data_IF_494328471121
#
_entry.id   IF_494328471121
#
_cell.length_a   1.000
_cell.length_b   1.000
_cell.length_c   1.000
_cell.angle_alpha   90.00
_cell.angle_beta   90.00
_cell.angle_gamma   90.00
#
_symmetry.space_group_name_H-M   'P 1'
#
loop_
_entity.id
_entity.type
_entity.pdbx_description
1 polymer ?
#
# COMPACT_ATOMS: atom_id res chain seq x y z
N UNK A 1 -28.50 -8.54 -0.91
CA UNK A 1 -28.59 -10.00 -0.77
C UNK A 1 -26.81 -10.52 -1.48
N UNK A 2 -26.30 -10.97 -1.13
CA UNK A 2 -24.70 -11.15 -1.81
C UNK A 2 -24.70 -12.38 -2.64
N UNK A 3 -24.91 -11.64 -3.93
CA UNK A 3 -25.32 -12.67 -5.12
C UNK A 3 -23.60 -12.93 -5.82
N UNK A 4 -23.17 -14.04 -5.66
CA UNK A 4 -22.48 -15.02 -6.04
C UNK A 4 -22.92 -15.67 -7.58
N UNK A 5 -21.93 -15.43 -8.30
CA UNK A 5 -22.00 -15.66 -9.43
C UNK A 5 -20.53 -16.98 -10.13
N UNK A 6 -21.24 -17.99 -11.49
CA UNK A 6 -20.26 -18.80 -11.78
C UNK A 6 -19.30 -18.47 -12.73
N UNK A 7 -18.14 -19.41 -12.74
CA UNK A 7 -16.98 -19.14 -13.44
C UNK A 7 -18.27 -18.93 -15.29
N UNK A 8 -18.86 -19.21 -15.47
CA UNK A 8 -19.44 -18.87 -16.52
C UNK A 8 -20.07 -17.83 -16.75
N UNK A 9 -20.80 -17.26 -15.35
CA UNK A 9 -21.45 -15.70 -15.36
C UNK A 9 -20.40 -14.97 -15.54
N UNK A 10 -18.84 -15.31 -14.99
CA UNK A 10 -18.15 -14.33 -15.32
C UNK A 10 -17.41 -14.01 -16.59
N UNK A 11 -17.61 -14.80 -17.38
CA UNK A 11 -17.26 -14.89 -18.66
C UNK A 11 -17.90 -14.00 -19.56
N UNK A 12 -19.21 -14.34 -19.23
CA UNK A 12 -20.03 -13.78 -19.76
C UNK A 12 -20.38 -12.14 -19.40
N UNK A 13 -19.81 -11.86 -18.57
CA UNK A 13 -19.97 -10.59 -17.82
C UNK A 13 -18.91 -9.93 -18.30
N UNK A 14 -17.35 -10.34 -18.82
CA UNK A 14 -16.35 -9.92 -19.12
C UNK A 14 -16.82 -9.76 -21.01
N UNK A 15 -16.71 -10.87 -21.14
CA UNK A 15 -17.48 -10.46 -22.92
C UNK A 15 -18.19 -9.62 -23.36
N UNK A 16 -19.16 -9.60 -22.74
CA UNK A 16 -20.77 -8.66 -22.66
C UNK A 16 -20.27 -7.08 -23.22
N UNK A 17 -18.96 -6.88 -22.27
CA UNK A 17 -18.88 -5.43 -21.83
C UNK A 17 -17.46 -5.04 -21.69
N UNK A 18 -17.65 -3.42 -21.47
CA UNK A 18 -16.35 -2.94 -21.60
C UNK A 18 -15.83 -2.76 -20.18
N UNK A 19 -15.08 -4.17 -19.77
CA UNK A 19 -14.45 -4.88 -18.07
C UNK A 19 -12.92 -4.08 -18.35
N UNK A 20 -12.57 -3.49 -16.79
CA UNK A 20 -11.08 -3.46 -16.66
C UNK A 20 -11.02 -4.27 -15.59
N UNK A 21 -9.90 -4.95 -15.43
CA UNK A 21 -9.19 -5.87 -14.53
C UNK A 21 -8.35 -4.89 -13.80
N UNK A 22 -8.29 -5.24 -12.19
CA UNK A 22 -8.05 -4.21 -11.16
C UNK A 22 -7.56 -5.63 -10.08
N UNK A 23 -6.26 -5.51 -10.09
CA UNK A 23 -5.29 -6.53 -9.31
C UNK A 23 -4.61 -5.75 -7.79
N UNK A 24 -4.60 -6.28 -6.61
CA UNK A 24 -4.07 -6.31 -5.68
C UNK A 24 -3.33 -7.44 -5.38
N UNK A 25 -2.61 -7.13 -4.36
CA UNK A 25 -1.31 -8.00 -4.01
C UNK A 25 -1.84 -9.58 -3.80
N UNK A 26 -3.06 -10.30 -3.74
CA UNK A 26 -3.59 -11.36 -3.66
C UNK A 26 -3.07 -12.14 -5.61
N UNK A 27 -2.89 -11.18 -6.12
CA UNK A 27 -2.63 -11.55 -7.46
C UNK A 27 -0.87 -12.44 -7.58
N UNK A 28 -0.29 -11.29 -7.10
CA UNK A 28 1.73 -12.05 -6.75
C UNK A 28 2.09 -13.15 -6.48
N UNK A 29 1.14 -13.13 -5.40
CA UNK A 29 1.31 -13.83 -4.56
C UNK A 29 1.13 -15.26 -5.07
N UNK A 30 0.70 -15.59 -6.16
CA UNK A 30 0.01 -17.19 -6.73
C UNK A 30 1.36 -17.26 -7.15
N UNK A 31 1.88 -16.86 -7.85
CA UNK A 31 3.63 -16.67 -8.79
C UNK A 31 4.80 -16.86 -7.59
N UNK A 32 4.69 -16.37 -6.57
CA UNK A 32 5.78 -16.34 -5.23
C UNK A 32 5.57 -16.69 -4.11
N UNK A 33 5.88 -16.92 -3.29
CA UNK A 33 5.99 -17.07 -1.83
C UNK A 33 6.17 -15.86 -0.69
N UNK A 34 7.55 -15.04 -1.80
CA UNK A 34 8.13 -14.42 -1.49
C UNK A 34 7.26 -12.82 -1.16
N UNK A 35 5.81 -12.65 -2.11
CA UNK A 35 5.24 -11.43 -1.55
C UNK A 35 4.30 -11.64 -0.64
N UNK A 36 4.05 -12.91 -0.08
CA UNK A 36 2.56 -13.73 0.86
C UNK A 36 4.07 -13.00 2.49
N UNK A 37 5.38 -12.91 2.55
CA UNK A 37 6.67 -13.62 3.35
C UNK A 37 7.10 -12.45 3.88
N UNK A 38 6.94 -11.07 3.67
CA UNK A 38 7.60 -10.04 3.38
C UNK A 38 8.48 -10.05 4.42
N UNK A 39 8.30 -10.43 5.78
CA UNK A 39 8.68 -10.39 7.43
C UNK A 39 9.89 -11.11 6.80
N UNK A 40 10.10 -12.16 6.54
CA UNK A 40 11.41 -13.05 6.18
C UNK A 40 12.26 -12.68 5.64
N UNK A 41 12.37 -11.78 4.78
CA UNK A 41 13.31 -10.67 4.07
C UNK A 41 13.83 -9.46 4.41
N UNK A 42 13.12 -9.38 5.93
CA UNK A 42 13.43 -7.90 6.00
C UNK A 42 15.30 -7.68 6.08
N UNK A 43 15.62 -8.73 7.14
CA UNK A 43 16.83 -8.23 6.99
C UNK A 43 18.03 -8.54 6.01
N UNK A 44 17.47 -9.67 4.95
CA UNK A 44 18.27 -9.19 3.30
C UNK A 44 18.01 -7.61 3.21
N UNK A 45 17.23 -7.23 2.93
CA UNK A 45 16.86 -5.91 2.53
C UNK A 45 17.49 -4.50 3.41
N UNK A 46 17.65 -5.34 4.46
CA UNK A 46 18.63 -4.31 5.67
C UNK A 46 20.06 -4.37 5.33
N UNK A 47 20.57 -5.30 4.99
CA UNK A 47 22.03 -5.53 4.58
C UNK A 47 22.41 -4.91 2.94
N UNK A 48 21.59 -4.32 2.07
CA UNK A 48 21.39 -3.66 1.07
C UNK A 48 21.77 -2.42 1.38
N UNK A 49 20.99 -2.02 2.10
CA UNK A 49 20.70 -0.38 2.75
C UNK A 49 22.07 -0.40 3.43
N UNK A 50 22.25 -1.07 4.24
CA UNK A 50 24.08 -0.81 5.32
C UNK A 50 25.13 -0.97 4.28
N UNK A 51 25.39 -2.04 3.01
CA UNK A 51 26.08 -2.23 2.03
C UNK A 51 26.53 -1.16 1.31
N UNK A 52 25.51 -0.76 1.12
CA UNK A 52 25.32 0.91 -0.09
C UNK A 52 24.92 0.62 -1.17
N UNK A 53 23.69 -0.27 -1.53
CA UNK A 53 23.26 -0.93 -2.97
C UNK A 53 22.28 -0.04 -2.29
N UNK A 54 21.60 0.30 -2.15
CA UNK A 54 20.66 1.36 -1.86
C UNK A 54 20.92 2.62 -1.62
N UNK A 55 20.18 3.53 -2.44
CA UNK A 55 20.62 5.03 -2.79
C UNK A 55 19.30 5.68 -2.05
N UNK A 56 19.54 6.84 -1.75
CA UNK A 56 18.79 8.11 -0.80
C UNK A 56 19.28 9.53 -1.41
N UNK A 57 18.65 9.97 -2.08
CA UNK A 57 19.07 11.44 -2.91
C UNK A 57 18.20 12.57 -2.75
N UNK A 58 18.64 13.78 -2.36
CA UNK A 58 17.73 14.73 -2.37
C UNK A 58 18.17 15.65 -3.24
N UNK A 59 17.13 16.18 -4.04
CA UNK A 59 17.11 17.63 -5.11
C UNK A 59 16.85 18.29 -4.27
N UNK A 60 16.92 19.43 -3.53
CA UNK A 60 16.47 20.54 -2.70
C UNK A 60 17.13 21.74 -2.46
N UNK A 61 16.50 22.42 -1.77
CA UNK A 61 17.82 23.58 -0.82
C UNK A 61 18.57 22.88 0.36
N UNK A 62 19.68 23.32 0.67
CA UNK A 62 20.89 22.91 1.69
C UNK A 62 20.10 22.38 3.06
N UNK A 63 19.01 23.34 3.39
CA UNK A 63 18.35 23.39 5.04
C UNK A 63 17.39 21.64 4.68
N UNK A 64 16.62 21.34 3.64
CA UNK A 64 16.33 20.25 3.23
C UNK A 64 16.71 19.23 2.97
N UNK A 65 17.85 19.51 2.67
CA UNK A 65 18.89 18.33 1.84
C UNK A 65 19.26 17.93 3.44
N UNK A 66 20.20 18.49 4.19
CA UNK A 66 20.49 18.27 5.69
C UNK A 66 20.02 17.27 6.44
N UNK A 67 18.39 18.41 6.53
CA UNK A 67 17.53 17.69 7.29
C UNK A 67 17.52 16.62 7.21
N UNK A 68 16.88 16.30 5.82
CA UNK A 68 16.37 14.91 5.46
C UNK A 68 17.43 13.66 4.88
N UNK A 69 18.83 13.99 4.77
CA UNK A 69 20.34 13.08 4.66
C UNK A 69 20.32 13.21 6.12
N UNK A 70 20.60 14.13 6.93
CA UNK A 70 21.30 13.58 8.42
C UNK A 70 20.05 12.33 9.15
N UNK A 71 18.71 13.10 9.36
CA UNK A 71 18.31 11.86 9.47
C UNK A 71 17.80 10.54 9.49
N UNK A 72 18.24 10.28 8.19
CA UNK A 72 18.35 9.23 7.73
C UNK A 72 20.01 8.65 8.19
N UNK A 73 20.82 8.96 7.98
CA UNK A 73 21.95 8.96 8.18
C UNK A 73 22.24 8.03 9.63
N UNK A 74 21.53 9.26 10.71
CA UNK A 74 21.28 8.73 11.84
C UNK A 74 20.49 7.48 12.23
N UNK A 75 19.47 7.56 11.45
CA UNK A 75 18.41 5.87 11.68
C UNK A 75 19.65 4.85 11.13
N UNK A 76 20.89 4.92 9.87
CA UNK A 76 21.13 3.91 9.26
C UNK A 76 22.42 3.78 9.96
N UNK A 77 22.70 4.62 10.94
CA UNK A 77 23.99 4.70 11.54
C UNK A 77 23.37 3.35 13.36
N UNK A 78 22.05 4.07 13.68
CA UNK A 78 21.54 3.28 14.73
C UNK A 78 21.63 1.83 14.54
N UNK A 79 21.24 1.31 13.24
CA UNK A 79 21.04 -0.04 12.66
C UNK A 79 21.91 -0.46 12.13
N UNK A 80 23.20 0.01 11.93
CA UNK A 80 24.62 -0.66 11.11
C UNK A 80 24.62 -1.93 11.36
N UNK A 81 25.05 -2.38 12.75
CA UNK A 81 25.23 -3.46 13.23
C UNK A 81 24.21 -4.45 13.69
N UNK A 82 22.71 -4.16 13.34
CA UNK A 82 21.61 -4.88 13.29
C UNK A 82 21.62 -6.54 13.18
N UNK A 83 21.39 -7.34 14.09
CA UNK A 83 21.20 -8.84 14.00
C UNK A 83 19.65 -8.86 13.21
N UNK A 84 19.28 -10.07 12.55
CA UNK A 84 18.41 -9.75 11.54
C UNK A 84 17.16 -10.28 13.18
N UNK A 85 17.19 -10.67 14.36
CA UNK A 85 16.21 -10.50 15.78
C UNK A 85 16.43 -8.98 15.90
N UNK A 86 17.49 -8.00 15.82
CA UNK A 86 17.08 -6.80 16.08
C UNK A 86 16.55 -5.96 15.28
N UNK A 87 16.01 -6.57 14.08
CA UNK A 87 15.55 -5.42 12.79
C UNK A 87 13.99 -5.94 13.20
N UNK A 88 13.71 -7.38 13.73
CA UNK A 88 12.37 -7.97 13.75
C UNK A 88 11.79 -7.36 14.91
N UNK A 89 12.94 -7.28 16.08
CA UNK A 89 12.57 -6.55 17.25
C UNK A 89 11.81 -4.43 17.27
N UNK A 90 12.18 -4.10 16.06
CA UNK A 90 12.26 -3.07 15.77
C UNK A 90 10.74 -3.07 16.05
N UNK A 91 9.62 -3.93 15.06
CA UNK A 91 7.75 -4.65 15.05
C UNK A 91 7.71 -4.90 16.26
N UNK A 92 8.02 -5.60 17.21
CA UNK A 92 7.79 -6.25 18.41
C UNK A 92 7.82 -4.95 19.33
N UNK A 93 8.65 -4.10 19.04
CA UNK A 93 9.08 -2.77 20.25
C UNK A 93 8.10 -1.92 19.37
N UNK A 94 7.44 -1.93 18.44
CA UNK A 94 6.27 -1.06 17.33
C UNK A 94 4.88 -1.41 18.05
N UNK A 95 4.74 -2.59 18.18
CA UNK A 95 3.57 -3.47 18.54
C UNK A 95 3.09 -2.66 20.30
N UNK A 96 4.37 -3.23 21.39
CA UNK A 96 4.60 -2.61 22.42
C UNK A 96 3.94 -1.13 23.08
N UNK A 97 4.18 -0.20 22.32
CA UNK A 97 3.98 1.12 21.54
C UNK A 97 2.97 1.54 21.39
N UNK A 98 2.20 0.32 20.00
CA UNK A 98 1.03 1.11 19.98
C UNK A 98 -0.33 0.60 21.20
N UNK A 99 -0.16 -0.71 21.94
CA UNK A 99 -0.86 -1.25 22.88
C UNK A 99 -0.77 0.02 24.67
N UNK A 100 0.55 0.40 24.73
CA UNK A 100 0.89 1.59 25.71
C UNK A 100 -0.28 2.72 24.81
N UNK A 101 -0.52 3.16 23.98
CA UNK A 101 -1.48 4.03 23.49
C UNK A 101 -2.82 3.74 23.73
N UNK A 102 -3.32 2.61 23.26
CA UNK A 102 -4.55 1.79 22.88
C UNK A 102 -4.95 1.71 24.61
N UNK A 103 -4.38 1.18 25.27
CA UNK A 103 -4.87 1.00 27.15
C UNK A 103 -5.08 2.34 27.82
N UNK A 104 -4.49 3.61 26.97
CA UNK A 104 -4.66 4.97 27.64
C UNK A 104 -5.87 5.73 27.24
N UNK A 105 -6.89 5.35 27.84
CA UNK A 105 -8.36 6.26 27.36
C UNK A 105 -7.82 7.55 27.32
N UNK A 106 -7.04 8.14 28.59
CA UNK A 106 -7.18 9.46 28.99
C UNK A 106 -6.23 10.29 27.51
N UNK A 107 -5.23 9.61 26.82
CA UNK A 107 -4.51 9.76 25.96
C UNK A 107 -5.23 9.94 24.91
N UNK A 108 -5.97 9.25 24.50
CA UNK A 108 -6.69 9.05 23.80
C UNK A 108 -7.62 9.93 23.23
N UNK A 109 -8.76 10.37 24.44
CA UNK A 109 -9.47 11.09 24.59
C UNK A 109 -8.81 12.34 24.34
N UNK A 110 -7.80 13.05 25.13
CA UNK A 110 -7.01 14.22 24.62
C UNK A 110 -6.82 14.37 23.37
N UNK A 111 -6.06 13.47 22.84
CA UNK A 111 -5.46 13.30 21.23
C UNK A 111 -6.95 14.05 20.08
N UNK A 112 -8.15 12.79 20.75
CA UNK A 112 -9.25 13.83 20.15
C UNK A 112 -9.90 14.80 20.64
N UNK A 113 -9.49 15.31 21.95
CA UNK A 113 -10.27 16.52 21.73
C UNK A 113 -9.24 17.75 21.40
N UNK A 114 -8.23 17.71 21.05
CA UNK A 114 -7.07 18.56 20.36
C UNK A 114 -6.98 18.47 18.93
N UNK A 115 -7.99 17.48 18.26
CA UNK A 115 -7.60 17.53 16.73
C UNK A 115 -6.72 16.51 16.46
N UNK A 116 -6.07 15.94 16.79
CA UNK A 116 -4.77 15.26 16.71
C UNK A 116 -5.03 13.68 16.25
N UNK A 117 -5.98 13.25 16.39
CA UNK A 117 -6.70 12.06 15.74
C UNK A 117 -7.91 13.02 14.55
N UNK A 118 -7.40 12.00 13.21
CA UNK A 118 -8.40 12.17 12.53
C UNK A 118 -8.92 11.01 12.17
N UNK A 119 -10.59 11.34 11.64
CA UNK A 119 -11.59 10.63 11.17
C UNK A 119 -11.87 10.57 10.15
N UNK A 120 -11.78 10.18 8.96
CA UNK A 120 -12.46 10.22 7.45
C UNK A 120 -13.94 10.17 7.37
N UNK A 121 -14.73 10.24 6.73
CA UNK A 121 -16.22 10.83 5.98
C UNK A 121 -16.53 9.16 6.27
N UNK A 122 -16.21 8.17 5.83
CA UNK A 122 -15.98 7.40 5.85
C UNK A 122 -15.88 6.54 6.67
N UNK A 123 -15.79 6.75 8.00
CA UNK A 123 -15.83 6.12 9.36
C UNK A 123 -14.40 5.70 9.93
N UNK A 124 -13.39 5.43 9.05
CA UNK A 124 -12.40 5.03 9.43
C UNK A 124 -11.16 6.05 10.29
N UNK A 125 -10.80 5.99 11.30
CA UNK A 125 -10.01 6.59 12.09
C UNK A 125 -8.59 6.01 11.92
N UNK A 126 -7.32 7.40 12.52
CA UNK A 126 -6.20 6.71 12.92
C UNK A 126 -6.02 5.66 14.41
N UNK A 127 -7.14 6.19 15.25
CA UNK A 127 -7.69 5.21 16.36
C UNK A 127 -7.52 3.77 15.39
N UNK A 128 -8.37 3.66 14.68
CA UNK A 128 -9.13 2.46 14.28
C UNK A 128 -8.21 1.28 13.54
N UNK A 129 -6.96 1.97 12.91
CA UNK A 129 -5.71 1.38 12.46
C UNK A 129 -4.88 0.93 13.78
N UNK A 130 -4.67 1.63 14.51
CA UNK A 130 -3.99 1.30 15.85
C UNK A 130 -4.61 0.51 16.41
N UNK A 131 -6.25 0.54 16.69
CA UNK A 131 -6.46 -1.25 16.85
C UNK A 131 -6.57 -1.97 16.45
N UNK A 132 -6.28 -2.15 15.10
CA UNK A 132 -6.13 -2.83 13.72
C UNK A 132 -4.82 -3.48 14.49
N UNK A 133 -3.31 -2.76 14.24
CA UNK A 133 -2.38 -3.36 15.04
C UNK A 133 -2.36 -4.23 16.39
N UNK A 134 -2.84 -3.35 17.16
CA UNK A 134 -2.88 -4.15 18.39
C UNK A 134 -4.19 -5.93 18.65
N UNK A 135 -4.52 -5.88 17.76
CA UNK A 135 -5.61 -6.81 17.81
C UNK A 135 -5.12 -7.62 16.72
N UNK A 136 -4.57 -7.60 15.62
CA UNK A 136 -3.75 -8.36 14.40
C UNK A 136 -2.44 -9.27 15.56
N UNK A 137 -1.77 -8.31 16.31
CA UNK A 137 -0.19 -8.27 16.61
C UNK A 137 -0.46 -9.19 18.11
N UNK A 138 -1.57 -9.02 18.74
CA UNK A 138 -1.75 -9.96 19.36
C UNK A 138 -2.60 -11.52 19.25
N UNK A 139 -3.09 -11.73 18.25
CA UNK A 139 -4.27 -12.68 17.88
C UNK A 139 -3.17 -13.63 16.69
N UNK A 140 -2.23 -12.94 16.03
CA UNK A 140 -1.61 -13.55 14.78
C UNK A 140 -0.13 -13.35 15.05
N UNK A 141 0.30 -12.49 15.81
CA UNK A 141 1.78 -11.92 15.44
C UNK A 141 2.06 -10.62 14.78
N UNK A 142 3.22 -10.49 15.00
CA UNK A 142 3.77 -8.92 13.85
C UNK A 142 4.44 -9.22 12.85
N UNK A 143 4.11 -10.23 12.45
CA UNK A 143 4.67 -10.96 10.36
C UNK A 143 3.04 -10.43 10.22
N UNK A 144 1.90 -10.64 10.27
CA UNK A 144 0.57 -10.38 10.22
C UNK A 144 0.12 -9.17 9.69
N UNK A 145 0.59 -8.04 10.77
CA UNK A 145 0.40 -6.64 10.57
C UNK A 145 0.42 -6.52 9.54
N UNK A 146 -0.45 -5.62 9.11
CA UNK A 146 -0.44 -5.18 7.42
C UNK A 146 0.55 -4.10 7.57
N UNK A 147 1.62 -4.07 6.24
CA UNK A 147 3.29 -3.32 6.40
C UNK A 147 2.97 -2.22 6.47
N UNK A 148 2.05 -1.37 5.44
CA UNK A 148 1.50 -0.07 5.74
C UNK A 148 1.20 0.61 7.15
N UNK A 149 0.72 -0.20 8.58
CA UNK A 149 -0.17 0.84 9.59
C UNK A 149 0.98 1.16 10.34
N UNK A 150 2.20 0.54 10.17
CA UNK A 150 3.01 0.78 11.13
C UNK A 150 3.68 2.26 11.07
N UNK A 151 3.83 2.82 10.01
CA UNK A 151 3.19 4.64 10.01
C UNK A 151 2.69 5.11 10.53
N UNK A 152 1.50 4.85 10.76
CA UNK A 152 0.52 5.63 11.95
C UNK A 152 1.17 5.67 13.22
N UNK A 153 2.01 4.74 13.47
CA UNK A 153 2.61 4.98 15.40
C UNK A 153 3.70 5.78 15.24
N UNK A 154 4.45 6.38 13.80
CA UNK A 154 5.40 7.59 13.83
C UNK A 154 4.59 8.67 13.65
N UNK A 155 3.33 8.85 13.14
CA UNK A 155 2.43 10.40 13.64
C UNK A 155 2.25 10.27 15.25
N UNK A 156 1.70 8.94 15.63
CA UNK A 156 1.32 8.92 17.10
C UNK A 156 2.26 9.83 18.07
N UNK A 157 3.40 9.09 17.60
CA UNK A 157 4.69 9.78 18.46
C UNK A 157 5.01 11.38 18.77
N UNK A 158 4.42 12.00 17.43
CA UNK A 158 5.01 13.53 17.60
C UNK A 158 3.88 13.83 18.05
N UNK A 159 2.35 13.82 17.86
CA UNK A 159 1.41 13.69 18.62
C UNK A 159 1.59 13.62 19.75
N UNK A 160 1.86 12.26 20.37
CA UNK A 160 2.19 12.50 21.92
C UNK A 160 3.20 13.57 22.67
N UNK A 161 4.11 13.96 21.90
CA UNK A 161 5.01 14.73 22.04
C UNK A 161 5.10 16.12 21.83
N UNK A 162 3.47 16.47 20.75
CA UNK A 162 2.97 17.62 20.81
C UNK A 162 1.88 17.97 21.76
N UNK A 163 0.91 17.24 22.58
CA UNK A 163 0.76 16.87 23.64
C UNK A 163 1.79 17.20 25.21
N UNK A 164 2.63 16.89 25.32
CA UNK A 164 3.46 16.49 26.36
C UNK A 164 2.37 16.52 28.01
N UNK A 165 1.77 15.19 28.02
CA UNK A 165 1.01 14.42 29.17
C UNK A 165 1.92 14.08 30.06
N UNK A 166 1.57 14.59 31.37
CA UNK A 166 2.16 14.68 32.50
C UNK A 166 1.51 13.33 33.55
N UNK A 167 0.85 12.30 32.53
CA UNK A 167 0.30 11.22 32.91
C UNK A 167 0.68 9.54 31.98
N UNK A 168 1.64 10.06 30.87
CA UNK A 168 1.74 9.22 29.95
C UNK A 168 3.48 9.14 29.84
N UNK A 169 3.84 8.27 30.13
CA UNK A 169 4.91 7.54 29.56
C UNK A 169 5.48 6.88 28.31
N UNK A 170 6.39 7.23 27.43
CA UNK A 170 6.77 6.32 26.22
C UNK A 170 7.46 4.99 26.94
N UNK A 171 6.96 3.86 26.72
CA UNK A 171 7.55 2.34 27.06
C UNK A 171 8.94 2.27 27.04
N UNK A 172 10.00 2.35 27.95
CA UNK A 172 11.07 2.16 28.45
C UNK A 172 11.80 1.18 27.24
N UNK A 173 13.05 1.53 27.31
CA UNK A 173 14.03 0.99 26.09
C UNK A 173 13.45 0.34 25.11
N UNK A 174 12.91 1.06 23.94
CA UNK A 174 11.86 0.95 22.78
C UNK A 174 12.96 1.27 21.63
N UNK A 175 13.28 0.13 20.99
CA UNK A 175 13.92 0.60 19.96
C UNK A 175 13.10 1.49 18.68
N UNK A 176 11.83 1.21 18.56
CA UNK A 176 10.98 1.78 17.01
C UNK A 176 10.82 3.23 17.34
N UNK A 177 10.64 3.19 18.93
CA UNK A 177 10.67 4.83 19.66
C UNK A 177 11.45 5.24 19.87
N UNK A 178 13.24 4.41 19.69
CA UNK A 178 14.68 5.53 19.57
C UNK A 178 14.79 5.45 18.18
N UNK A 179 14.39 4.93 17.06
CA UNK A 179 14.81 4.71 16.06
C UNK A 179 13.99 6.37 15.15
N UNK A 180 12.28 6.40 15.58
CA UNK A 180 11.57 7.42 15.58
C UNK A 180 12.28 9.09 16.07
N UNK A 181 12.65 9.01 17.30
CA UNK A 181 13.64 9.97 18.32
C UNK A 181 15.11 10.34 16.87
N UNK A 182 15.98 9.30 17.41
CA UNK A 182 17.05 9.62 16.38
C UNK A 182 16.74 10.26 14.92
N UNK A 183 15.87 9.97 14.22
CA UNK A 183 15.56 10.03 12.84
C UNK A 183 14.77 11.53 12.85
N UNK A 184 14.60 12.05 13.64
CA UNK A 184 14.24 13.45 14.14
C UNK A 184 15.06 14.66 14.59
N UNK A 185 16.42 13.82 14.70
CA UNK A 185 17.50 15.48 15.47
C UNK A 185 17.65 16.52 14.38
N UNK A 186 17.78 16.74 13.42
CA UNK A 186 17.33 17.73 12.56
C UNK A 186 16.51 18.51 12.59
N UNK A 187 15.08 17.90 13.00
CA UNK A 187 13.98 18.81 12.80
C UNK A 187 14.00 20.14 13.56
N UNK A 188 13.09 21.23 12.70
CA UNK A 188 13.08 22.03 13.33
C UNK A 188 11.57 22.69 13.91
N UNK A 189 11.60 22.19 15.03
CA UNK A 189 10.18 21.63 15.88
C UNK A 189 9.10 23.42 15.69
N UNK A 190 10.02 24.54 15.64
CA UNK A 190 9.31 25.76 15.49
C UNK A 190 8.50 26.27 14.47
N UNK A 191 8.76 25.24 13.45
CA UNK A 191 8.52 25.60 11.55
C UNK A 191 7.34 24.08 11.40
N UNK A 192 7.91 22.88 11.53
CA UNK A 192 7.33 21.48 11.34
C UNK A 192 6.16 20.58 12.11
N UNK A 193 5.23 21.47 11.29
CA UNK A 193 3.56 20.65 12.03
C UNK A 193 4.20 19.08 12.17
N UNK A 194 3.39 18.12 12.49
CA UNK A 194 3.36 16.18 12.74
C UNK A 194 3.85 16.45 11.38
N UNK A 195 2.54 16.16 10.36
CA UNK A 195 3.22 15.87 9.22
C UNK A 195 4.34 16.12 8.30
N UNK A 196 5.13 17.08 7.75
CA UNK A 196 6.29 17.58 7.99
C UNK A 196 6.78 16.52 8.77
N UNK A 197 7.38 16.05 9.86
CA UNK A 197 7.80 15.74 10.72
C UNK A 197 8.01 14.25 9.99
N UNK A 198 6.86 13.49 10.38
CA UNK A 198 6.64 12.03 9.93
C UNK A 198 7.43 11.84 8.37
N UNK A 199 6.97 12.59 7.16
CA UNK A 199 7.52 12.63 5.84
C UNK A 199 9.01 13.23 5.72
N UNK A 200 9.49 13.76 6.49
CA UNK A 200 10.72 13.71 6.96
C UNK A 200 11.83 13.38 7.79
N UNK A 201 11.54 12.23 8.79
CA UNK A 201 11.45 11.45 9.54
C UNK A 201 12.74 10.47 8.75
N UNK A 202 13.79 10.32 9.51
CA UNK A 202 14.75 8.86 8.91
C UNK A 202 14.29 7.90 8.69
N UNK A 203 13.42 7.27 10.00
CA UNK A 203 13.29 6.13 10.27
C UNK A 203 12.10 6.05 9.28
N UNK A 204 11.39 6.84 9.19
CA UNK A 204 9.42 6.21 7.79
C UNK A 204 11.06 6.39 6.47
N UNK A 205 11.55 7.04 6.07
CA UNK A 205 12.13 6.96 5.33
C UNK A 205 13.01 5.29 4.76
N UNK A 206 14.09 5.23 6.18
CA UNK A 206 14.40 3.77 6.10
C UNK A 206 13.83 2.87 6.12
N UNK A 207 12.55 2.77 6.93
CA UNK A 207 10.88 1.81 6.63
C UNK A 207 10.94 2.18 5.03
N UNK A 208 10.73 2.90 4.95
CA UNK A 208 10.15 2.69 3.04
C UNK A 208 11.02 2.21 2.18
N UNK A 209 12.50 2.48 2.53
CA UNK A 209 13.37 1.75 1.67
C UNK A 209 13.56 0.41 1.98
N UNK A 210 13.48 0.30 2.96
CA UNK A 210 13.30 -1.25 3.78
C UNK A 210 12.67 -2.31 3.09
N UNK A 211 11.53 -1.88 3.05
CA UNK A 211 9.97 -2.31 2.49
C UNK A 211 9.98 -2.32 1.15
N UNK A 212 10.59 -1.28 0.04
CA UNK A 212 10.38 -1.64 -1.42
C UNK A 212 11.30 -2.71 -1.51
N UNK A 213 12.97 -2.42 -0.57
CA UNK A 213 13.66 -3.32 -0.77
C UNK A 213 13.04 -5.02 -1.38
N UNK A 214 12.74 -5.35 0.08
CA UNK A 214 11.97 -6.64 0.26
C UNK A 214 10.89 -6.79 -0.99
N UNK A 215 10.04 -6.20 -1.46
CA UNK A 215 8.95 -6.14 -2.03
C UNK A 215 9.39 -6.30 -3.63
N UNK A 216 10.58 -5.71 -3.22
CA UNK A 216 11.80 -5.70 -4.69
C UNK A 216 11.75 -7.42 -5.11
N UNK A 217 12.50 -7.96 -4.43
CA UNK A 217 12.74 -9.11 -3.60
C UNK A 217 13.46 -9.73 -5.13
N UNK A 218 14.47 -8.91 -4.86
CA UNK A 218 15.63 -9.46 -6.28
C UNK A 218 15.43 -9.20 -7.49
N UNK A 219 14.77 -8.50 -8.15
CA UNK A 219 14.58 -8.56 -9.32
C UNK A 219 13.10 -9.59 -9.45
N UNK A 220 12.42 -10.36 -8.46
CA UNK A 220 11.12 -10.90 -9.28
C UNK A 220 9.87 -10.10 -9.39
N UNK A 221 10.03 -8.83 -8.79
CA UNK A 221 8.88 -8.27 -9.25
C UNK A 221 9.09 -7.18 -10.43
N UNK A 222 9.96 -7.43 -11.07
CA UNK A 222 10.37 -7.18 -12.37
C UNK A 222 11.00 -8.23 -13.29
N UNK A 223 11.37 -9.06 -13.04
CA UNK A 223 11.27 -9.88 -14.30
C UNK A 223 10.61 -11.84 -13.90
N UNK A 224 9.25 -11.63 -14.29
CA UNK A 224 8.47 -12.89 -13.74
C UNK A 224 9.52 -14.29 -14.33
N UNK A 225 10.22 -14.02 -14.56
CA UNK A 225 10.74 -15.23 -15.39
C UNK A 225 11.92 -16.04 -14.21
N UNK A 226 11.89 -14.82 -12.42
CA UNK A 226 12.41 -15.37 -11.53
C UNK A 226 11.77 -15.90 -10.42
N UNK A 227 10.42 -15.88 -10.67
CA UNK A 227 9.41 -16.30 -10.21
C UNK A 227 9.65 -17.75 -10.06
N UNK A 228 9.03 -18.32 -8.04
CA UNK A 228 9.38 -19.43 -7.57
C UNK A 228 8.36 -20.83 -8.47
N UNK A 229 6.91 -20.41 -8.72
CA UNK A 229 5.76 -21.26 -9.19
C UNK A 229 5.68 -21.22 -10.51
N UNK A 230 6.69 -20.39 -11.66
CA UNK A 230 6.45 -19.94 -12.80
C UNK A 230 5.73 -21.21 -13.38
N UNK A 231 6.69 -21.93 -13.57
CA UNK A 231 6.35 -23.53 -14.03
C UNK A 231 5.28 -24.41 -13.71
N UNK A 232 4.74 -23.86 -12.86
CA UNK A 232 3.37 -24.45 -12.12
C UNK A 232 2.23 -23.52 -13.46
N UNK A 233 2.71 -22.78 -13.64
CA UNK A 233 1.68 -21.48 -13.92
C UNK A 233 1.57 -21.19 -15.28
N UNK A 234 -0.11 -21.27 -15.84
CA UNK A 234 -0.72 -21.20 -17.15
C UNK A 234 -0.18 -19.89 -17.94
N UNK A 235 0.90 -19.85 -18.37
CA UNK A 235 1.25 -17.88 -18.92
C UNK A 235 0.37 -17.49 -19.72
N UNK A 236 0.14 -18.42 -21.00
CA UNK A 236 -1.08 -18.46 -22.10
C UNK A 236 -2.05 -18.56 -21.20
N UNK A 237 -2.56 -19.24 -20.38
CA UNK A 237 -4.13 -19.37 -19.96
C UNK A 237 -4.15 -18.36 -19.11
N UNK A 238 -3.31 -17.80 -18.19
CA UNK A 238 -3.30 -16.35 -17.90
C UNK A 238 -3.60 -14.75 -18.52
N UNK A 239 -2.73 -15.21 -20.08
CA UNK A 239 -2.57 -14.18 -20.89
C UNK A 239 -4.17 -14.10 -21.55
N UNK A 240 -4.44 -14.80 -22.07
CA UNK A 240 -5.60 -15.61 -23.00
C UNK A 240 -7.36 -14.89 -22.02
N UNK A 241 -6.94 -14.75 -20.09
CA UNK A 241 -7.90 -14.59 -19.57
C UNK A 241 -7.88 -12.74 -19.65
N UNK A 242 -6.49 -12.21 -19.38
CA UNK A 242 -5.91 -10.53 -18.82
C UNK A 242 -6.66 -10.29 -20.69
N UNK A 243 -6.24 -10.87 -21.67
CA UNK A 243 -6.57 -10.28 -23.01
C UNK A 243 -8.57 -10.15 -23.21
N UNK A 244 -9.39 -10.67 -22.74
CA UNK A 244 -10.36 -10.41 -22.53
C UNK A 244 -10.63 -8.49 -21.70
N UNK A 245 -10.03 -8.21 -21.08
CA UNK A 245 -10.07 -6.91 -20.70
C UNK A 245 -9.52 -5.78 -21.31
N UNK A 246 -10.05 -5.16 -21.29
CA UNK A 246 -10.02 -3.43 -22.16
C UNK A 246 -9.18 -2.30 -21.12
N UNK A 247 -8.73 -2.70 -20.49
CA UNK A 247 -7.32 -2.24 -19.44
C UNK A 247 -7.12 -2.88 -18.45
N UNK A 248 -5.80 -2.96 -18.12
CA UNK A 248 -5.45 -3.72 -16.94
C UNK A 248 -4.56 -2.94 -16.25
N UNK A 249 -5.22 -2.55 -14.60
CA UNK A 249 -4.60 -1.71 -13.72
C UNK A 249 -4.00 -2.66 -12.43
N UNK A 250 -3.31 -2.01 -11.19
CA UNK A 250 -2.70 -2.49 -10.71
C UNK A 250 -2.70 -1.78 -9.54
N UNK A 251 -2.83 -2.17 -7.97
CA UNK A 251 -2.61 -1.60 -6.74
C UNK A 251 -0.94 -1.98 -6.24
N UNK A 252 -0.47 -3.00 -7.43
CA UNK A 252 0.65 -3.68 -6.63
C UNK A 252 1.60 -2.73 -7.58
N UNK A 253 3.10 -3.25 -6.96
CA UNK A 253 4.65 -1.91 -7.55
C UNK A 253 5.35 -3.13 -8.90
N UNK A 254 4.80 -4.38 -8.32
CA UNK A 254 5.62 -4.94 -9.86
C UNK A 254 4.80 -5.08 -10.56
N UNK A 255 5.68 -5.58 -12.18
CA UNK A 255 5.52 -5.64 -13.50
C UNK A 255 5.06 -6.84 -13.68
N UNK A 256 4.50 -8.15 -13.11
CA UNK A 256 4.06 -9.34 -13.31
C UNK A 256 3.18 -9.20 -14.95
N UNK A 257 2.36 -8.34 -14.33
CA UNK A 257 0.85 -8.37 -15.23
C UNK A 257 1.66 -7.80 -16.71
N UNK A 258 2.51 -7.07 -16.82
CA UNK A 258 3.33 -6.16 -17.62
C UNK A 258 4.36 -7.55 -18.96
N UNK A 259 4.68 -8.16 -17.92
CA UNK A 259 5.67 -9.39 -18.14
C UNK A 259 4.41 -10.32 -18.61
N UNK A 260 3.81 -10.38 -18.42
CA UNK A 260 2.50 -11.71 -18.93
C UNK A 260 1.86 -11.49 -20.11
N UNK A 261 1.55 -10.13 -20.38
CA UNK A 261 0.47 -9.80 -21.38
C UNK A 261 0.92 -8.95 -22.40
N UNK A 262 2.32 -8.02 -22.01
CA UNK A 262 2.53 -6.97 -23.30
C UNK A 262 2.49 -5.95 -23.28
N UNK A 263 1.06 -5.66 -22.35
CA UNK A 263 0.11 -4.68 -22.47
C UNK A 263 0.96 -3.50 -21.55
N UNK A 264 0.73 -2.40 -21.65
CA UNK A 264 0.70 -1.19 -20.63
C UNK A 264 -0.28 -1.46 -19.41
N UNK A 265 -0.14 -1.47 -18.32
CA UNK A 265 -0.71 -1.23 -16.72
C UNK A 265 -0.68 0.00 -16.15
N UNK A 266 -2.43 0.22 -15.60
CA UNK A 266 -1.83 1.32 -15.04
C UNK A 266 -1.64 1.16 -13.48
N UNK A 267 -0.86 1.42 -12.90
CA UNK A 267 0.09 1.54 -11.61
C UNK A 267 -0.52 2.08 -10.42
N UNK A 268 -1.35 2.32 -9.54
CA UNK A 268 -2.29 2.94 -8.94
C UNK A 268 -1.83 3.56 -7.38
N UNK A 269 -0.97 2.80 -7.23
CA UNK A 269 -0.22 2.97 -6.17
C UNK A 269 1.74 3.23 -6.25
N UNK A 270 1.40 3.49 -7.60
CA UNK A 270 3.57 3.82 -7.92
C UNK A 270 3.91 2.23 -8.08
N UNK A 271 5.27 1.94 -9.19
CA UNK A 271 5.73 1.07 -9.66
C UNK A 271 7.63 1.27 -9.68
N UNK A 272 8.24 -0.30 -9.70
CA UNK A 272 9.47 -0.13 -10.03
C UNK A 272 10.26 0.25 -11.51
N UNK A 273 10.51 1.31 -11.05
CA UNK A 273 10.96 1.94 -12.65
C UNK A 273 12.46 1.24 -13.02
N UNK A 274 12.74 0.98 -14.19
CA UNK A 274 14.25 0.42 -14.19
C UNK A 274 15.02 1.42 -14.79
N UNK A 275 16.12 1.80 -14.25
CA UNK A 275 17.36 2.69 -14.91
C UNK A 275 17.21 4.35 -15.26
N UNK A 276 16.10 4.54 -14.45
CA UNK A 276 15.97 6.35 -14.58
C UNK A 276 15.76 6.62 -12.63
N UNK A 277 16.09 7.42 -12.58
CA UNK A 277 16.31 7.97 -11.04
C UNK A 277 15.34 9.23 -11.06
N UNK A 278 14.44 8.91 -10.50
CA UNK A 278 13.12 9.80 -9.93
C UNK A 278 12.73 10.57 -8.66
N UNK A 279 12.28 11.29 -8.94
CA UNK A 279 12.25 12.20 -7.39
C UNK A 279 10.80 12.52 -7.46
N UNK A 280 10.14 12.35 -5.77
CA UNK A 280 9.13 12.35 -5.23
C UNK A 280 9.53 13.29 -4.21
N UNK A 281 8.30 14.94 -3.77
CA UNK A 281 8.71 15.70 -3.10
C UNK A 281 10.36 15.81 -2.79
N UNK A 282 11.00 15.95 -4.14
CA UNK A 282 12.21 16.59 -4.17
C UNK A 282 13.44 15.12 -3.32
N UNK A 283 12.88 13.58 -3.05
CA UNK A 283 13.14 12.61 -2.54
C UNK A 283 13.11 11.53 -3.73
N UNK A 284 14.66 10.59 -3.60
CA UNK A 284 14.97 10.28 -4.59
C UNK A 284 15.50 8.30 -3.70
N UNK A 285 14.71 7.65 -4.09
CA UNK A 285 14.71 6.04 -3.49
C UNK A 285 15.26 5.26 -4.65
N UNK A 286 16.13 4.43 -4.64
CA UNK A 286 16.32 3.51 -5.53
C UNK A 286 17.14 2.06 -4.75
N UNK A 287 17.52 1.35 -6.01
CA UNK A 287 18.79 0.35 -5.37
C UNK A 287 19.31 -0.51 -6.83
N UNK A 288 20.76 -0.56 -6.64
CA UNK A 288 21.80 -1.22 -7.51
C UNK A 288 21.69 -2.59 -7.03
N UNK A 289 21.28 -3.29 -7.75
CA UNK A 289 21.04 -4.96 -8.67
C UNK A 289 21.47 -5.41 -9.53
N UNK A 290 21.79 -6.56 -9.52
CA UNK A 290 22.67 -7.41 -10.55
C UNK A 290 21.84 -6.54 -12.00
N UNK A 291 20.99 -6.49 -12.39
CA UNK A 291 20.52 -6.53 -13.62
C UNK A 291 20.10 -4.83 -14.28
N UNK A 292 20.56 -4.16 -12.95
CA UNK A 292 20.52 -2.91 -12.94
C UNK A 292 20.18 -1.70 -12.17
N UNK A 293 19.57 -0.76 -12.25
CA UNK A 293 19.55 0.31 -11.13
C UNK A 293 17.56 0.32 -11.09
N UNK A 294 16.78 0.30 -9.91
CA UNK A 294 15.73 0.03 -9.69
C UNK A 294 15.44 1.26 -9.17
N UNK A 295 14.35 2.82 -9.35
CA UNK A 295 13.93 3.11 -8.45
C UNK A 295 12.71 2.97 -8.07
N UNK A 296 12.19 3.18 -6.97
CA UNK A 296 10.99 3.11 -6.25
C UNK A 296 10.81 4.28 -5.35
N UNK A 297 10.73 5.32 -5.87
CA UNK A 297 10.39 6.88 -5.16
C UNK A 297 8.89 7.14 -5.59
N UNK A 298 8.39 6.61 -6.57
CA UNK A 298 6.97 6.71 -6.85
C UNK A 298 5.55 5.58 -5.51
N UNK A 299 6.63 4.87 -5.19
CA UNK A 299 5.61 3.36 -4.58
C UNK A 299 5.40 4.30 -3.68
N UNK A 300 3.90 3.80 -3.12
CA UNK A 300 2.80 4.39 -1.78
C UNK A 300 3.74 4.00 -0.76
N UNK A 301 4.34 3.36 -0.28
CA UNK A 301 4.20 2.27 1.33
C UNK A 301 4.00 3.34 2.52
N UNK A 302 2.88 3.11 3.43
CA UNK A 302 2.73 3.78 4.26
C UNK A 302 0.86 4.11 4.29
N UNK A 303 0.72 4.55 5.76
CA UNK A 303 -0.89 4.91 6.00
C UNK A 303 -1.37 5.54 4.82
N UNK A 304 -3.06 5.13 4.99
CA UNK A 304 -3.34 5.91 4.03
C UNK A 304 -3.64 7.71 4.24
N UNK A 305 -3.56 8.03 5.81
CA UNK A 305 -3.83 9.56 6.26
C UNK A 305 -2.54 10.60 5.16
N UNK A 306 -1.55 9.83 5.54
CA UNK A 306 0.05 10.47 5.24
C UNK A 306 0.14 10.33 3.84
N UNK A 307 1.03 9.05 3.69
CA UNK A 307 1.62 8.11 2.32
C UNK A 307 0.80 8.17 1.56
N UNK A 308 0.00 7.71 1.41
CA UNK A 308 -0.90 7.57 0.61
C UNK A 308 -1.80 8.30 0.15
N UNK A 309 -2.40 9.41 0.54
CA UNK A 309 -3.21 10.09 0.72
C UNK A 309 -2.40 12.03 0.67
N UNK A 310 -1.75 12.15 1.59
CA UNK A 310 -1.47 13.95 1.88
C UNK A 310 -0.13 13.80 1.43
N UNK A 311 0.60 12.95 0.82
CA UNK A 311 2.16 13.17 0.70
C UNK A 311 1.85 12.87 -1.39
N UNK A 312 1.09 12.52 -2.10
CA UNK A 312 1.30 12.48 -3.52
C UNK A 312 0.27 14.01 -3.94
N UNK A 313 -0.46 14.69 -2.77
CA UNK A 313 -0.63 16.32 -3.06
C UNK A 313 0.39 16.97 -2.52
N UNK A 314 1.25 17.23 -1.30
CA UNK A 314 2.23 17.86 -1.55
C UNK A 314 3.17 17.55 -2.78
N UNK A 315 3.84 16.60 -2.87
CA UNK A 315 4.47 16.69 -3.98
C UNK A 315 3.65 17.17 -5.42
N UNK A 316 2.32 16.77 -5.67
CA UNK A 316 1.98 17.40 -6.63
C UNK A 316 2.33 19.42 -6.71
N UNK A 317 2.25 19.60 -5.43
CA UNK A 317 2.09 21.53 -5.04
C UNK A 317 3.61 21.30 -5.26
N UNK A 318 4.69 20.94 -4.81
CA UNK A 318 5.72 20.63 -4.84
C UNK A 318 6.86 21.02 -6.46
N UNK A 319 5.88 20.52 -7.46
CA UNK A 319 6.35 20.37 -8.52
C UNK A 319 6.51 21.94 -9.20
N UNK A 320 5.82 22.78 -8.38
CA UNK A 320 5.56 24.36 -8.34
C UNK A 320 7.24 25.06 -8.54
N UNK A 321 7.42 24.56 -7.20
CA UNK A 321 9.01 25.21 -6.70
C UNK A 321 10.53 24.29 -6.98
N UNK A 322 9.96 22.93 -7.38
CA UNK A 322 10.90 22.40 -7.96
C UNK A 322 10.85 21.40 -9.43
N UNK A 323 11.63 21.99 -10.56
CA UNK A 323 11.33 20.94 -11.59
C UNK A 323 11.67 19.63 -11.80
N UNK A 324 12.71 19.36 -10.91
CA UNK A 324 13.14 17.57 -10.95
C UNK A 324 12.48 16.83 -10.62
N UNK A 325 10.93 17.62 -9.78
CA UNK A 325 9.95 16.13 -9.04
C UNK A 325 9.26 15.73 -10.34
N UNK A 326 8.90 14.26 -10.33
CA UNK A 326 7.89 13.39 -11.05
C UNK A 326 6.85 14.22 -11.03
N UNK A 327 5.94 14.41 -12.19
CA UNK A 327 4.57 14.54 -12.29
C UNK A 327 3.65 13.40 -12.33
N UNK A 328 2.91 13.49 -11.34
CA UNK A 328 2.41 12.48 -10.96
C UNK A 328 0.26 13.34 -10.74
N UNK A 329 0.26 12.07 -11.71
CA UNK A 329 -1.42 12.26 -11.70
C UNK A 329 -1.89 12.12 -10.32
N UNK A 330 -2.92 12.88 -9.61
CA UNK A 330 -4.12 12.46 -8.27
C UNK A 330 -4.83 11.06 -9.04
N UNK A 331 -4.72 9.66 -8.36
CA UNK A 331 -5.49 8.91 -8.34
C UNK A 331 -7.05 8.93 -8.66
N UNK A 332 -7.89 9.69 -8.26
CA UNK A 332 -8.87 10.05 -8.99
C UNK A 332 -9.41 10.39 -10.49
N UNK A 333 -7.92 11.51 -10.87
CA UNK A 333 -7.98 11.55 -12.65
C UNK A 333 -7.13 10.54 -13.26
N UNK A 334 -6.31 9.42 -12.65
CA UNK A 334 -5.91 8.40 -13.32
C UNK A 334 -7.47 7.52 -13.74
N UNK A 335 -8.21 6.99 -12.14
CA UNK A 335 -9.16 6.52 -12.22
C UNK A 335 -10.41 6.84 -13.57
N UNK A 336 -10.45 8.14 -13.32
CA UNK A 336 -11.35 8.58 -14.45
C UNK A 336 -10.82 8.50 -16.21
N UNK A 337 -9.38 8.64 -16.30
CA UNK A 337 -8.96 8.27 -17.38
C UNK A 337 -8.79 7.12 -17.95
N UNK A 338 -8.89 6.18 -16.85
CA UNK A 338 -9.26 4.67 -17.52
C UNK A 338 -10.22 4.38 -17.70
N UNK A 339 -11.64 5.28 -16.77
CA UNK A 339 -12.62 5.24 -17.60
C UNK A 339 -13.36 5.53 -18.64
N UNK A 340 -13.00 6.82 -18.73
CA UNK A 340 -13.11 7.55 -19.85
C UNK A 340 -12.21 6.77 -21.23
N UNK A 341 -11.55 6.76 -21.12
CA UNK A 341 -10.47 6.41 -22.50
C UNK A 341 -10.86 4.61 -22.98
N UNK A 342 -11.72 4.22 -22.15
CA UNK A 342 -11.77 2.85 -22.92
C UNK A 342 -13.33 2.47 -22.16
N UNK A 343 -13.94 3.51 -22.35
CA UNK A 343 -15.58 3.19 -21.89
C UNK A 343 -16.10 2.41 -20.54
N UNK A 344 -15.12 2.02 -19.46
CA UNK A 344 -15.51 0.91 -18.87
C UNK A 344 -16.31 1.71 -18.23
N UNK A 345 -17.27 -0.07 -18.23
CA UNK A 345 -18.29 0.16 -17.05
C UNK A 345 -18.47 -1.27 -16.41
N UNK A 346 -17.44 -1.95 -16.31
CA UNK A 346 -17.77 -2.81 -15.51
C UNK A 346 -16.19 -2.99 -14.84
N UNK A 347 -15.80 -3.48 -13.35
CA UNK A 347 -14.58 -3.59 -12.68
C UNK A 347 -14.56 -4.84 -12.48
N UNK A 348 -13.50 -5.65 -12.50
CA UNK A 348 -13.12 -7.07 -11.53
C UNK A 348 -12.08 -6.98 -11.42
N UNK A 349 -12.39 -7.06 -9.71
CA UNK A 349 -11.36 -6.47 -8.53
C UNK A 349 -10.83 -8.17 -8.71
N UNK A 350 -9.39 -8.32 -8.32
CA UNK A 350 -8.82 -9.51 -8.06
C UNK A 350 -7.75 -9.11 -7.24
N UNK A 351 -8.27 -10.08 -5.72
CA UNK A 351 -7.19 -10.41 -4.45
C UNK A 351 -6.73 -8.38 -3.77
N UNK A 352 -7.58 -7.38 -4.06
CA UNK A 352 -7.25 -6.81 -2.91
C UNK A 352 -8.20 -6.50 -1.69
N UNK A 353 -7.13 -6.16 -0.74
CA UNK A 353 -7.47 -5.96 0.54
C UNK A 353 -8.64 -4.28 1.03
N UNK A 354 -9.71 -5.20 0.84
CA UNK A 354 -10.38 -3.68 1.01
C UNK A 354 -10.46 -3.13 2.29
N UNK A 355 -9.87 -3.37 3.44
CA UNK A 355 -9.90 -2.74 4.80
C UNK A 355 -8.76 -1.56 4.55
N UNK A 356 -7.71 -1.99 3.46
CA UNK A 356 -6.66 -0.84 2.94
C UNK A 356 -6.78 -0.12 1.99
N UNK A 357 -7.69 -0.25 1.48
CA UNK A 357 -7.48 0.19 -0.15
C UNK A 357 -9.14 0.61 -0.50
N UNK A 358 -10.05 1.04 0.60
CA UNK A 358 -10.91 1.77 0.65
C UNK A 358 -11.57 2.89 -0.07
N UNK A 359 -10.56 3.69 -0.49
CA UNK A 359 -10.23 4.55 -1.22
C UNK A 359 -10.42 4.29 -3.12
N UNK A 360 -9.70 3.40 -3.16
CA UNK A 360 -9.78 2.41 -4.03
C UNK A 360 -11.33 2.52 -4.89
N UNK A 361 -12.13 1.69 -3.74
CA UNK A 361 -13.86 1.47 -4.19
C UNK A 361 -14.47 3.00 -4.37
N UNK A 362 -14.37 4.12 -3.73
CA UNK A 362 -14.61 4.81 -3.24
C UNK A 362 -13.94 6.18 -4.57
N UNK A 363 -13.23 5.85 -4.78
CA UNK A 363 -12.71 6.44 -6.56
C UNK A 363 -13.48 6.11 -8.04
N UNK A 364 -13.81 4.00 -8.02
CA UNK A 364 -14.27 3.60 -8.65
C UNK A 364 -15.85 4.14 -8.60
N UNK A 365 -16.66 4.47 -7.94
CA UNK A 365 -17.83 4.74 -7.69
C UNK A 365 -18.28 6.55 -7.95
N UNK A 366 -17.09 6.99 -7.92
CA UNK A 366 -16.99 8.37 -7.96
C UNK A 366 -16.85 8.79 -9.72
N UNK A 367 -15.48 7.81 -9.98
CA UNK A 367 -15.91 8.13 -11.32
C UNK A 367 -16.36 7.49 -12.76
N UNK A 368 -17.24 6.93 -12.17
CA UNK A 368 -18.39 5.84 -13.03
C UNK A 368 -19.48 6.94 -12.51
N UNK A 369 -19.70 7.19 -11.78
CA UNK A 369 -21.09 8.79 -11.55
C UNK A 369 -20.83 9.73 -12.81
N UNK A 370 -19.31 9.99 -12.47
CA UNK A 370 -18.95 11.32 -13.50
C UNK A 370 -18.84 11.09 -14.86
N UNK A 371 -18.74 10.26 -15.19
CA UNK A 371 -18.54 9.46 -16.10
C UNK A 371 -19.91 9.02 -16.86
N UNK A 372 -20.83 9.50 -16.31
CA UNK A 372 -22.38 9.03 -16.79
C UNK A 372 -22.60 8.05 -16.71
N UNK A 373 -21.80 6.50 -16.34
CA UNK A 373 -22.57 5.18 -16.67
C UNK A 373 -23.31 5.01 -15.98
N UNK A 374 -24.73 4.54 -16.25
CA UNK A 374 -25.85 3.77 -15.90
C UNK A 374 -25.76 2.22 -15.24
N UNK A 375 -25.45 1.62 -15.71
CA UNK A 375 -25.44 0.38 -14.87
C UNK A 375 -24.15 -0.36 -14.97
N UNK A 376 -23.32 0.29 -14.04
CA UNK A 376 -22.00 -0.05 -13.75
C UNK A 376 -21.95 -1.28 -12.85
N UNK A 377 -21.10 -2.21 -13.32
CA UNK A 377 -20.89 -3.68 -12.19
C UNK A 377 -19.50 -3.64 -11.79
N UNK A 378 -19.35 -4.32 -10.63
CA UNK A 378 -18.40 -4.92 -10.09
C UNK A 378 -18.59 -6.41 -10.02
N UNK A 379 -17.18 -6.78 -10.00
CA UNK A 379 -17.19 -8.24 -9.19
C UNK A 379 -15.93 -8.75 -8.69
N UNK A 380 -16.15 -8.90 -7.29
CA UNK A 380 -15.14 -8.84 -6.52
C UNK A 380 -14.59 -10.44 -6.45
N UNK A 381 -13.49 -10.33 -6.66
CA UNK A 381 -12.93 -11.67 -6.29
C UNK A 381 -12.95 -12.09 -4.85
N UNK A 382 -12.97 -13.10 -4.42
CA UNK A 382 -12.64 -13.33 -2.92
C UNK A 382 -11.93 -14.61 -2.61
N UNK A 383 -10.83 -14.76 -1.68
CA UNK A 383 -10.38 -16.53 -1.48
C UNK A 383 -11.22 -17.35 -0.09
N UNK A 384 -11.88 -16.09 0.59
CA UNK A 384 -12.64 -17.19 2.26
C UNK A 384 -13.50 -16.30 1.96
N UNK A 385 -14.77 -16.84 2.85
CA UNK A 385 -15.90 -16.05 3.19
C UNK A 385 -15.72 -14.66 4.70
N UNK A 386 -14.68 -14.40 5.03
CA UNK A 386 -14.43 -13.37 5.73
C UNK A 386 -14.27 -12.36 5.00
N UNK A 387 -12.89 -12.33 3.61
CA UNK A 387 -12.54 -11.40 2.90
C UNK A 387 -13.97 -11.11 2.49
N UNK A 388 -14.79 -11.74 1.50
CA UNK A 388 -16.07 -11.82 1.09
C UNK A 388 -16.87 -10.29 2.09
N UNK A 389 -17.03 -10.93 3.29
CA UNK A 389 -18.28 -10.45 3.80
C UNK A 389 -17.29 -8.78 4.43
N UNK A 390 -15.83 -9.14 4.89
CA UNK A 390 -15.47 -7.81 4.90
C UNK A 390 -15.68 -6.86 3.97
N UNK A 391 -15.81 -7.54 2.59
CA UNK A 391 -15.89 -6.31 0.83
C UNK A 391 -17.10 -6.17 1.06
N UNK A 392 -18.06 -6.75 1.39
CA UNK A 392 -19.83 -6.27 1.27
C UNK A 392 -19.99 -4.94 2.41
N UNK A 393 -19.00 -5.34 3.95
CA UNK A 393 -19.46 -4.82 5.17
C UNK A 393 -18.64 -2.96 4.38
N UNK A 394 -17.30 -3.10 3.74
CA UNK A 394 -16.75 -1.62 3.07
C UNK A 394 -17.30 -1.22 2.08
N UNK A 395 -17.79 -1.64 1.12
CA UNK A 395 -18.84 -1.12 0.30
C UNK A 395 -19.52 -0.64 0.24
N UNK A 396 -20.32 -0.65 1.72
CA UNK A 396 -21.73 -0.01 2.07
C UNK A 396 -21.11 1.16 2.85
N UNK A 397 -19.80 0.51 3.42
CA UNK A 397 -19.20 2.03 4.37
C UNK A 397 -18.53 2.79 4.15
N UNK A 398 -18.37 2.79 2.58
CA UNK A 398 -17.80 3.78 1.62
C UNK A 398 -18.40 4.93 1.34
N UNK A 399 -20.07 4.43 1.21
CA UNK A 399 -20.56 5.31 0.63
C UNK A 399 -21.46 6.51 1.61
N UNK A 400 -20.51 7.23 1.79
CA UNK A 400 -20.63 8.58 2.46
C UNK A 400 -20.64 9.90 1.95
N UNK A 401 -21.13 9.82 0.48
CA UNK A 401 -21.54 10.90 -0.22
C UNK A 401 -22.90 11.73 -0.24
N UNK A 402 -22.96 12.71 -1.36
CA UNK A 402 -24.26 13.46 -1.02
C UNK A 402 -25.39 12.83 -1.59
N UNK A 403 -26.40 12.91 -1.35
CA UNK A 403 -27.78 11.67 -1.72
C UNK A 403 -27.61 11.15 -2.99
N UNK A 404 -27.37 12.25 -4.39
CA UNK A 404 -27.62 11.38 -5.33
C UNK A 404 -26.49 10.40 -5.86
N UNK A 405 -25.35 10.91 -5.40
CA UNK A 405 -23.80 10.23 -5.76
C UNK A 405 -24.18 8.85 -4.97
N UNK A 406 -24.85 8.92 -3.29
CA UNK A 406 -24.86 7.81 -2.51
C UNK A 406 -26.07 7.12 -2.95
N UNK A 407 -27.28 7.32 -3.85
CA UNK A 407 -28.22 7.02 -4.31
C UNK A 407 -27.70 5.76 -5.75
N UNK A 408 -26.90 6.66 -6.38
CA UNK A 408 -25.84 5.65 -7.68
C UNK A 408 -25.23 4.94 -7.03
N UNK A 409 -24.40 5.07 -5.97
CA UNK A 409 -23.34 4.01 -5.39
C UNK A 409 -23.95 2.60 -4.80
N UNK A 410 -25.37 3.21 -4.06
CA UNK A 410 -26.38 1.72 -3.83
C UNK A 410 -26.53 0.53 -5.08
N UNK A 411 -26.52 1.77 -6.24
CA UNK A 411 -27.01 0.67 -7.01
C UNK A 411 -26.22 0.04 -8.12
N UNK A 412 -24.89 0.50 -8.08
CA UNK A 412 -24.34 -0.57 -8.31
C UNK A 412 -23.98 -1.98 -8.28
N UNK A 413 -24.49 -2.84 -9.10
CA UNK A 413 -24.97 -4.21 -8.70
C UNK A 413 -23.17 -4.78 -8.85
N UNK A 414 -23.51 -5.46 -7.67
CA UNK A 414 -21.91 -6.06 -6.85
C UNK A 414 -21.68 -7.88 -6.72
N UNK A 415 -20.77 -8.15 -8.15
CA UNK A 415 -21.21 -9.83 -7.74
C UNK A 415 -19.57 -10.03 -7.18
N UNK A 416 -19.97 -11.74 -6.74
CA UNK A 416 -19.00 -12.48 -5.96
C UNK A 416 -18.59 -13.42 -6.77
N UNK A 417 -17.20 -13.76 -6.81
CA UNK A 417 -16.73 -14.91 -7.52
C UNK A 417 -15.76 -15.87 -6.45
N UNK A 418 -15.71 -16.70 -6.07
CA UNK A 418 -14.50 -17.86 -5.38
C UNK A 418 -13.13 -17.17 -6.53
N UNK A 419 -12.02 -16.69 -5.72
CA UNK A 419 -10.75 -16.54 -6.42
C UNK A 419 -10.01 -18.35 -6.85
N UNK A 420 -10.44 -19.14 -6.27
CA UNK A 420 -10.22 -20.45 -6.63
C UNK A 420 -10.46 -20.90 -7.91
N UNK A 421 -11.67 -20.57 -7.85
CA UNK A 421 -12.55 -20.98 -9.54
C UNK A 421 -11.66 -20.87 -10.89
N UNK A 422 -11.37 -19.16 -10.37
CA UNK A 422 -10.52 -18.36 -11.60
C UNK A 422 -9.14 -19.22 -11.44
N UNK A 423 -8.42 -19.01 -10.42
CA UNK A 423 -7.55 -20.09 -10.70
C UNK A 423 -7.47 -21.25 -11.06
N UNK A 424 -7.84 -22.07 -11.17
CA UNK A 424 -8.05 -23.55 -11.48
C UNK A 424 -8.72 -23.28 -13.40
N UNK A 425 -9.21 -22.30 -13.65
CA UNK A 425 -9.50 -21.90 -14.92
C UNK A 425 -8.55 -21.55 -15.53
N UNK A 426 -7.76 -20.61 -15.18
CA UNK A 426 -6.96 -20.00 -16.27
C UNK A 426 -5.31 -19.88 -15.67
N UNK A 427 -5.26 -20.02 -14.12
CA UNK A 427 -3.37 -19.56 -13.87
C UNK A 427 -2.84 -21.20 -13.69
N UNK A 428 -3.07 -22.26 -13.08
CA UNK A 428 -2.19 -23.82 -12.93
C UNK A 428 -2.24 -24.55 -14.07
N UNK A 429 -1.88 -24.99 -14.21
CA UNK A 429 -1.58 -25.98 -15.57
C UNK A 429 -2.03 -27.33 -14.90
N UNK A 430 -2.55 -27.51 -13.93
CA UNK A 430 -2.97 -28.61 -12.88
C UNK A 430 -4.33 -28.14 -12.16
N UNK A 431 -5.09 -28.79 -11.68
CA UNK A 431 -6.15 -28.58 -10.96
C UNK A 431 -5.77 -28.23 -9.53
N UNK A 432 -6.13 -27.05 -8.72
CA UNK A 432 -5.37 -27.48 -7.21
C UNK A 432 -6.92 -28.80 -6.68
N UNK A 433 -6.46 -29.56 -6.08
CA UNK A 433 -7.33 -30.21 -5.47
C UNK A 433 -7.11 -29.51 -3.76
N UNK A 434 -7.92 -29.25 -3.27
CA UNK A 434 -8.23 -28.49 -2.00
C UNK A 434 -7.05 -28.88 -0.71
N UNK A 435 -7.01 -30.01 -0.94
CA UNK A 435 -5.74 -30.75 0.09
C UNK A 435 -4.53 -29.57 0.29
N UNK A 436 -3.80 -29.17 -0.48
CA UNK A 436 -2.72 -27.97 -0.63
C UNK A 436 -2.71 -27.23 0.69
N UNK A 437 -3.28 -26.69 1.55
CA UNK A 437 -4.08 -25.09 1.78
C UNK A 437 -4.75 -25.16 3.26
N UNK A 438 -3.92 -26.37 4.30
CA UNK A 438 -3.91 -26.35 5.62
C UNK A 438 -2.78 -25.02 5.92
#
# INVERSE_FOLDING_TARGET
>A
MIKEISLFDLNEIIDNRKAAFLCGNGFSMNFDSDFGNIFNRLYDAHKEIIKGNAEYKIKANSLFENKCKGNYENVKMLLEDASSERIVKIFSDALIFAESIQQNNRLIDELWNRNLIKKLVFGLSEKDILNQICKIGQELGIERINIEHWTILIYFYFAIQQVKPSYYEFPENNLFLKAIDIGDENSNEAKDDITSRVITNGFSTYYRMLFSIVIFANGKSVDHKLLNKINEISISGINDFLQKFECLCSLNYDHILENITKRNVEHFHGEFIKDEKEYVFSQSYGLSYTDGYISFSDILIGDYFIFKSLLPIISNFAIKSNPYNKKTKPFSNRMNDVILTNAIDTFFIFGMNIENDQHVIRNIMVCLHSAGIRKPKIVYSYFNEKERNAFVEQFEAVITFGEELSSYAKNIEVNYIKTQDILNAYFYKNEIVEELLN
#
